data_IF_016268832064
#
_entry.id   IF_016268832064
#
_cell.length_a   1.000
_cell.length_b   1.000
_cell.length_c   1.000
_cell.angle_alpha   90.00
_cell.angle_beta   90.00
_cell.angle_gamma   90.00
#
_symmetry.space_group_name_H-M   'P 1'
#
loop_
_entity.id
_entity.type
_entity.pdbx_description
1 polymer ?
#
# COMPACT_ATOMS: atom_id res chain seq x y z
N UNK A 1 -11.31 2.35 -14.44
CA UNK A 1 -11.46 3.65 -13.66
C UNK A 1 -10.47 4.83 -14.10
N UNK A 2 -11.03 5.90 -14.65
CA UNK A 2 -10.46 7.07 -15.62
C UNK A 2 -10.10 8.42 -14.29
N UNK A 3 -8.75 8.55 -14.13
CA UNK A 3 -8.76 9.37 -12.89
C UNK A 3 -8.25 10.90 -13.48
N UNK A 4 -8.71 11.57 -12.67
CA UNK A 4 -8.43 13.54 -12.49
C UNK A 4 -8.46 13.78 -11.63
N UNK A 5 -7.35 13.91 -11.82
CA UNK A 5 -6.32 15.01 -10.86
C UNK A 5 -5.79 16.54 -10.73
N UNK A 6 -6.83 17.56 -9.96
CA UNK A 6 -6.78 18.77 -10.46
C UNK A 6 -5.63 19.21 -9.32
N UNK A 7 -5.66 18.46 -8.12
CA UNK A 7 -4.74 19.56 -7.87
C UNK A 7 -3.32 18.44 -7.19
N UNK A 8 -2.04 19.48 -6.98
CA UNK A 8 -0.78 19.34 -6.90
C UNK A 8 -0.65 18.00 -6.19
N UNK A 9 -1.72 18.37 -4.86
CA UNK A 9 -1.66 17.11 -3.93
C UNK A 9 -2.46 15.83 -3.93
N UNK A 10 -3.11 15.73 -5.18
CA UNK A 10 -3.71 14.91 -5.46
C UNK A 10 -2.57 14.09 -6.73
N UNK A 11 -2.23 14.71 -7.46
CA UNK A 11 -0.97 13.72 -7.95
C UNK A 11 -0.13 13.07 -7.23
N UNK A 12 0.01 14.87 -6.33
CA UNK A 12 1.47 13.95 -5.39
C UNK A 12 1.21 12.65 -4.68
N UNK A 13 0.06 12.44 -4.37
CA UNK A 13 -0.38 11.00 -3.45
C UNK A 13 -0.70 9.85 -4.19
N UNK A 14 -0.95 10.11 -5.60
CA UNK A 14 -0.66 9.08 -6.54
C UNK A 14 0.78 8.47 -6.85
N UNK A 15 1.79 9.41 -6.87
CA UNK A 15 3.38 8.97 -6.62
C UNK A 15 3.92 8.31 -5.34
N UNK A 16 2.99 9.12 -4.00
CA UNK A 16 3.71 8.28 -3.08
C UNK A 16 2.92 7.30 -2.93
N UNK A 17 1.64 6.84 -3.08
CA UNK A 17 0.69 5.73 -3.17
C UNK A 17 1.40 4.49 -3.67
N UNK A 18 1.99 4.92 -5.38
CA UNK A 18 2.74 4.06 -5.98
C UNK A 18 3.84 3.11 -5.69
N UNK A 19 4.63 3.95 -4.89
CA UNK A 19 5.35 3.70 -3.93
C UNK A 19 5.48 3.09 -2.64
N UNK A 20 3.92 3.15 -1.90
CA UNK A 20 3.82 2.00 -1.04
C UNK A 20 3.53 1.16 -1.71
N UNK A 21 2.44 0.70 -2.62
CA UNK A 21 2.40 -0.53 -3.31
C UNK A 21 3.34 -1.23 -3.71
N UNK A 22 4.85 -0.38 -4.22
CA UNK A 22 5.72 -1.21 -4.75
C UNK A 22 6.60 -1.89 -3.30
N UNK A 23 6.23 -0.49 -2.09
CA UNK A 23 6.89 -1.76 -0.78
C UNK A 23 5.84 -2.73 -0.50
N UNK A 24 4.74 -2.33 -0.59
CA UNK A 24 3.62 -3.79 -0.25
C UNK A 24 3.98 -4.85 -1.10
N UNK A 25 4.23 -4.94 -2.71
CA UNK A 25 4.43 -6.38 -3.36
C UNK A 25 5.82 -7.09 -2.78
N UNK A 26 6.73 -5.88 -2.42
CA UNK A 26 8.14 -6.68 -1.97
C UNK A 26 7.72 -7.23 -0.71
N UNK A 27 6.69 -6.55 0.62
CA UNK A 27 6.90 -7.40 1.30
C UNK A 27 5.84 -8.46 1.47
N UNK A 28 4.83 -8.78 0.52
CA UNK A 28 3.76 -9.59 0.22
C UNK A 28 4.25 -11.31 -0.06
N UNK A 29 5.57 -11.00 -1.30
CA UNK A 29 6.40 -11.71 -1.78
C UNK A 29 7.49 -12.73 -0.49
N UNK A 30 7.88 -11.61 0.44
CA UNK A 30 8.11 -12.95 1.69
C UNK A 30 7.58 -13.38 2.30
N UNK A 31 6.42 -12.44 2.61
CA UNK A 31 5.48 -13.48 3.69
C UNK A 31 4.58 -14.22 3.12
N UNK A 32 4.06 -14.01 1.78
CA UNK A 32 2.76 -14.42 0.69
C UNK A 32 1.29 -14.43 1.90
N UNK A 33 0.27 -14.59 0.97
CA UNK A 33 -1.07 -14.02 1.75
C UNK A 33 -1.48 -14.32 2.56
N UNK A 34 -1.17 -15.80 3.13
CA UNK A 34 -1.46 -16.26 4.41
C UNK A 34 -1.06 -15.39 5.42
N UNK A 35 -0.18 -14.81 5.92
CA UNK A 35 0.01 -13.52 6.79
C UNK A 35 -1.35 -12.72 7.71
N UNK A 36 -2.07 -12.18 6.54
CA UNK A 36 -2.95 -11.15 6.17
C UNK A 36 -3.85 -12.42 6.55
N UNK A 37 -4.38 -12.94 5.71
CA UNK A 37 -5.92 -14.35 5.26
C UNK A 37 -6.35 -14.84 6.68
N UNK A 38 -4.98 -15.51 7.60
CA UNK A 38 -4.80 -16.16 8.70
C UNK A 38 -5.82 -15.38 9.46
N UNK A 39 -5.67 -13.79 10.06
CA UNK A 39 -6.61 -13.40 10.45
C UNK A 39 -7.41 -12.13 10.32
N UNK A 40 -7.34 -11.86 9.44
CA UNK A 40 -8.39 -11.08 8.19
C UNK A 40 -8.03 -9.58 8.74
N UNK A 41 -9.40 -9.16 8.72
CA UNK A 41 -9.87 -7.63 9.24
C UNK A 41 -9.42 -6.88 10.76
N UNK A 42 -9.82 -8.47 11.81
CA UNK A 42 -9.37 -8.36 13.24
C UNK A 42 -7.87 -8.27 13.35
N UNK A 43 -6.89 -9.14 12.58
CA UNK A 43 -5.59 -9.12 12.86
C UNK A 43 -5.10 -8.12 12.21
N UNK A 44 -5.36 -7.44 11.06
CA UNK A 44 -5.05 -6.08 10.44
C UNK A 44 -5.19 -5.23 11.45
N UNK A 45 -6.55 -4.89 12.30
CA UNK A 45 -7.01 -3.48 13.37
C UNK A 45 -5.61 -3.60 14.27
N UNK A 46 -5.48 -4.97 14.96
CA UNK A 46 -4.42 -4.61 15.85
C UNK A 46 -2.78 -4.27 15.20
N UNK A 47 -2.76 -4.68 13.78
CA UNK A 47 -1.21 -4.18 13.05
C UNK A 47 -1.14 -2.84 12.90
N UNK A 48 -2.47 -2.34 12.46
CA UNK A 48 -2.84 -1.16 12.02
C UNK A 48 -2.69 -0.30 13.32
N UNK A 49 -2.86 -0.78 14.73
CA UNK A 49 -2.79 0.41 15.78
C UNK A 49 -1.53 0.20 16.27
N UNK A 50 -0.34 -0.83 16.16
CA UNK A 50 0.73 -0.92 16.03
C UNK A 50 1.77 0.28 15.59
N UNK A 51 1.44 0.82 14.20
CA UNK A 51 2.12 1.35 13.55
C UNK A 51 1.73 2.89 14.51
N UNK A 52 0.28 3.16 14.48
CA UNK A 52 -0.44 4.82 15.40
C UNK A 52 0.00 4.89 16.80
N UNK A 53 0.45 3.84 17.42
CA UNK A 53 1.39 3.73 18.53
C UNK A 53 2.99 4.32 18.30
N UNK A 54 3.20 3.56 17.38
CA UNK A 54 4.97 4.16 16.78
C UNK A 54 4.76 5.36 16.36
N UNK A 55 4.10 6.27 15.19
CA UNK A 55 3.57 7.29 14.98
C UNK A 55 3.67 8.23 15.99
N UNK A 56 2.79 7.37 17.33
CA UNK A 56 2.52 8.72 18.16
C UNK A 56 3.67 9.01 18.88
N UNK A 57 4.71 7.99 19.33
CA UNK A 57 6.06 7.60 19.89
C UNK A 57 7.00 8.46 19.46
N UNK A 58 6.71 8.56 18.38
CA UNK A 58 7.95 9.18 17.07
C UNK A 58 7.69 10.76 16.71
N UNK A 59 6.25 11.12 16.92
CA UNK A 59 6.27 12.71 16.81
C UNK A 59 6.06 12.97 18.68
N UNK A 60 6.03 12.76 19.56
CA UNK A 60 5.93 13.01 20.87
C UNK A 60 7.45 12.95 21.53
N UNK A 61 8.07 12.06 21.15
CA UNK A 61 9.59 11.81 21.78
C UNK A 61 10.56 12.44 21.41
N UNK A 62 11.04 14.22 21.34
CA UNK A 62 11.85 15.02 21.08
C UNK A 62 13.29 14.49 20.99
N UNK A 63 13.64 13.66 21.93
CA UNK A 63 15.08 13.33 22.40
C UNK A 63 15.77 12.03 22.07
N UNK A 64 15.04 11.17 20.72
CA UNK A 64 15.78 10.50 20.13
C UNK A 64 15.32 9.88 19.17
N UNK A 65 16.39 9.93 18.19
CA UNK A 65 16.26 9.78 16.80
C UNK A 65 15.79 8.07 16.46
N UNK A 66 14.88 8.13 16.12
CA UNK A 66 15.11 6.25 15.45
C UNK A 66 15.66 5.72 15.15
N UNK A 67 16.13 4.81 16.04
CA UNK A 67 17.14 3.58 15.84
C UNK A 67 16.68 2.80 14.85
N UNK A 68 15.54 1.79 14.74
CA UNK A 68 15.09 1.25 13.64
C UNK A 68 14.15 1.25 12.41
N UNK A 69 12.89 2.21 12.73
CA UNK A 69 12.05 2.51 11.72
C UNK A 69 11.84 3.80 11.77
N UNK A 70 11.58 4.49 10.75
CA UNK A 70 11.37 5.89 10.46
C UNK A 70 10.14 6.57 10.52
N UNK A 71 10.03 7.83 10.36
CA UNK A 71 8.39 8.26 10.65
C UNK A 71 7.76 8.15 9.00
N UNK A 72 8.38 8.31 7.85
CA UNK A 72 8.17 7.76 6.19
C UNK A 72 7.90 6.13 6.40
N UNK A 73 8.93 5.44 6.63
CA UNK A 73 8.07 4.13 6.96
C UNK A 73 6.83 3.50 8.07
N UNK A 74 6.33 4.40 9.08
CA UNK A 74 5.50 4.26 9.31
C UNK A 74 4.32 5.00 8.92
N UNK A 75 4.50 6.10 8.10
CA UNK A 75 3.08 6.40 7.14
C UNK A 75 2.73 5.34 5.81
N UNK A 76 3.75 4.54 5.31
CA UNK A 76 4.11 3.71 4.13
C UNK A 76 3.09 2.46 4.83
N UNK A 77 3.48 2.25 5.88
CA UNK A 77 3.15 1.02 6.18
C UNK A 77 1.24 1.33 6.71
N UNK A 78 1.31 2.43 7.65
CA UNK A 78 -0.43 3.05 7.17
C UNK A 78 -0.86 2.90 6.50
N UNK A 79 -0.18 3.82 5.57
CA UNK A 79 -1.06 3.35 4.11
C UNK A 79 -1.72 2.04 3.47
N UNK A 80 -0.12 1.45 3.41
CA UNK A 80 -0.28 -0.13 2.96
C UNK A 80 -1.82 -0.87 3.84
N UNK A 81 -1.50 -0.84 5.06
CA UNK A 81 -2.71 -0.97 5.75
C UNK A 81 -3.95 -0.55 5.81
N UNK A 82 -4.22 0.35 5.49
CA UNK A 82 -5.46 0.86 5.19
C UNK A 82 -5.74 0.47 3.31
N UNK A 83 -4.63 -0.22 2.60
CA UNK A 83 -5.44 -0.95 1.18
C UNK A 83 -5.56 -2.42 1.12
N UNK A 84 -4.55 -2.83 2.09
CA UNK A 84 -5.23 -4.39 2.55
C UNK A 84 -6.37 -4.03 3.26
N UNK A 85 -7.25 -3.53 3.96
CA UNK A 85 -7.85 -3.19 4.59
C UNK A 85 -9.41 -2.63 3.20
N UNK A 86 -8.69 -2.43 2.84
CA UNK A 86 -9.89 -2.49 1.54
C UNK A 86 -9.97 -3.53 0.46
N UNK A 87 -9.17 -3.60 0.09
CA UNK A 87 -9.02 -5.08 -0.40
C UNK A 87 -10.09 -6.36 0.34
N UNK A 88 -9.36 -6.52 1.67
CA UNK A 88 -10.41 -7.38 2.34
C UNK A 88 -12.01 -7.26 2.48
N UNK A 89 -12.16 -6.17 2.33
CA UNK A 89 -13.60 -5.24 2.50
C UNK A 89 -14.06 -5.68 1.30
N UNK A 90 -13.34 -5.41 0.11
CA UNK A 90 -13.80 -6.23 -1.19
C UNK A 90 -13.77 -7.74 -1.60
N UNK A 91 -13.36 -8.50 -1.04
CA UNK A 91 -13.21 -9.95 -1.47
C UNK A 91 -12.43 -9.62 -2.18
N UNK A 92 -11.03 -8.65 -2.62
CA UNK A 92 -10.02 -8.64 -3.53
C UNK A 92 -8.67 -8.90 -2.88
N UNK A 93 -8.71 -9.58 -1.31
CA UNK A 93 -7.29 -9.81 -1.17
C UNK A 93 -6.93 -11.04 -1.69
N UNK A 94 -5.79 -11.71 -2.32
CA UNK A 94 -5.56 -13.10 -2.49
C UNK A 94 -5.39 -13.88 -1.66
N UNK A 95 -5.93 -15.08 -1.84
CA UNK A 95 -6.32 -16.38 -0.71
C UNK A 95 -4.97 -17.13 -1.08
N UNK A 96 -4.47 -17.29 -2.44
CA UNK A 96 -3.58 -18.10 -2.87
C UNK A 96 -2.52 -17.08 -3.86
N UNK A 97 -1.15 -17.24 -3.91
CA UNK A 97 -0.11 -16.52 -4.96
C UNK A 97 -0.54 -17.30 -5.68
N UNK A 98 -1.04 -16.72 -7.15
CA UNK A 98 -1.01 -17.96 -8.01
C UNK A 98 0.16 -17.06 -8.88
N UNK A 99 0.98 -18.87 -9.43
CA UNK A 99 2.15 -19.02 -10.23
C UNK A 99 2.45 -18.63 -10.95
N UNK A 100 1.54 -18.27 -11.92
CA UNK A 100 1.59 -17.44 -13.19
C UNK A 100 0.87 -16.12 -13.23
N UNK A 101 1.45 -15.55 -12.68
CA UNK A 101 1.07 -13.78 -12.79
C UNK A 101 2.13 -12.75 -14.17
N UNK A 102 1.31 -12.43 -14.93
CA UNK A 102 2.15 -11.17 -15.84
C UNK A 102 2.22 -10.38 -14.92
N UNK A 103 3.93 -9.93 -14.96
CA UNK A 103 4.19 -9.10 -14.40
C UNK A 103 3.31 -7.67 -14.82
N UNK A 104 3.19 -6.69 -13.79
CA UNK A 104 2.29 -5.55 -14.25
C UNK A 104 3.66 -4.96 -14.21
N UNK A 105 3.97 -3.81 -15.98
CA UNK A 105 4.40 -2.84 -16.12
C UNK A 105 3.69 -1.45 -16.08
N UNK A 106 4.15 -0.87 -15.20
CA UNK A 106 3.55 0.81 -15.17
C UNK A 106 5.10 1.32 -14.50
N UNK A 107 4.86 2.93 -15.55
CA UNK A 107 5.35 3.67 -14.96
C UNK A 107 4.83 5.27 -14.68
N UNK A 108 4.58 5.35 -13.65
CA UNK A 108 3.91 7.16 -12.77
C UNK A 108 5.16 7.86 -12.39
N UNK A 109 5.58 8.70 -13.80
CA UNK A 109 6.11 10.04 -13.05
C UNK A 109 5.62 11.02 -13.05
N UNK A 110 6.22 12.08 -11.95
CA UNK A 110 5.78 13.52 -11.72
C UNK A 110 5.00 13.91 -12.31
N UNK A 111 5.12 14.17 -13.49
CA UNK A 111 4.30 14.74 -14.70
C UNK A 111 3.47 13.52 -15.98
N UNK A 112 3.70 12.34 -15.25
CA UNK A 112 2.39 11.71 -16.49
C UNK A 112 1.09 12.14 -16.38
N UNK A 113 0.80 12.28 -17.35
CA UNK A 113 -0.89 12.03 -17.67
C UNK A 113 -1.63 10.93 -17.53
N UNK A 114 -1.92 9.96 -16.86
CA UNK A 114 -2.41 8.98 -16.83
C UNK A 114 -3.54 8.74 -17.88
N UNK A 115 -3.39 8.17 -18.96
CA UNK A 115 -4.31 7.52 -19.89
C UNK A 115 -4.10 6.06 -19.88
N UNK A 116 -5.40 5.27 -19.17
CA UNK A 116 -5.28 3.90 -18.58
C UNK A 116 -6.57 3.32 -20.33
N UNK A 117 -5.61 2.89 -21.08
CA UNK A 117 -6.27 1.83 -21.97
C UNK A 117 -6.12 0.08 -21.14
N UNK A 118 -7.17 -0.13 -20.94
CA UNK A 118 -7.31 -2.09 -20.70
C UNK A 118 -7.20 -2.49 -22.04
N UNK A 119 -6.50 -3.33 -22.44
CA UNK A 119 -6.82 -4.42 -23.25
C UNK A 119 -7.69 -5.00 -22.98
N UNK A 120 -9.06 -5.55 -23.35
CA UNK A 120 -9.85 -6.32 -23.20
C UNK A 120 -11.44 -6.24 -24.00
N UNK A 121 -10.75 -5.85 -25.25
CA UNK A 121 -11.71 -5.70 -26.28
C UNK A 121 -11.30 -7.13 -27.28
N UNK A 122 -11.78 -8.03 -27.06
CA UNK A 122 -11.77 -9.09 -27.68
C UNK A 122 -12.75 -10.59 -26.88
N UNK A 123 -13.58 -10.29 -26.80
CA UNK A 123 -14.93 -11.22 -27.32
C UNK A 123 -16.47 -10.38 -26.91
#
# INVERSE_FOLDING_TARGET
>A
MKIQLDTIAGKRALYIAAECVSLLDSKQKDYGPGNISRFGTKGLSVRLYDKVERLANLLMDKEESPKHESLEDTFKDIANYGLIGLMLLRGEWPSEEQLEFDTFFGIIEPETQVEVTTETDNV
#
